data_IF_408549226437
#
_entry.id   IF_408549226437
#
_cell.length_a   1.000
_cell.length_b   1.000
_cell.length_c   1.000
_cell.angle_alpha   90.00
_cell.angle_beta   90.00
_cell.angle_gamma   90.00
#
_symmetry.space_group_name_H-M   'P 1'
#
loop_
_entity.id
_entity.type
_entity.pdbx_description
1 polymer ?
#
# COMPACT_ATOMS: atom_id res chain seq x y z
N UNK A 1 15.12 0.25 -12.90
CA UNK A 1 15.79 1.08 -11.76
C UNK A 1 14.44 1.00 -10.77
N UNK A 2 13.52 1.72 -10.97
CA UNK A 2 12.13 2.21 -10.40
C UNK A 2 12.28 1.21 -9.24
N UNK A 3 11.28 -0.11 -9.29
CA UNK A 3 11.48 -1.73 -8.01
C UNK A 3 12.77 -1.00 -7.16
N UNK A 4 14.14 -0.84 -7.95
CA UNK A 4 15.17 -1.26 -6.92
C UNK A 4 15.14 -0.04 -5.87
N UNK A 5 14.64 1.60 -6.26
CA UNK A 5 14.66 2.63 -6.11
C UNK A 5 13.74 2.50 -4.68
N UNK A 6 12.76 1.89 -4.96
CA UNK A 6 11.68 1.68 -4.44
C UNK A 6 11.79 0.66 -2.98
N UNK A 7 12.46 -0.49 -3.43
CA UNK A 7 13.21 -0.96 -2.49
C UNK A 7 14.37 -0.59 -1.25
N UNK A 8 15.04 0.68 -1.75
CA UNK A 8 16.02 0.86 -1.48
C UNK A 8 15.08 1.98 -0.19
N UNK A 9 13.99 2.76 -0.71
CA UNK A 9 13.08 3.31 0.36
C UNK A 9 13.05 2.97 1.51
N UNK A 10 12.16 1.85 1.09
CA UNK A 10 11.49 0.78 1.98
C UNK A 10 12.35 0.22 3.10
N UNK A 11 13.79 0.06 2.64
CA UNK A 11 14.59 -0.61 3.78
C UNK A 11 15.23 0.38 4.52
N UNK A 12 15.59 1.68 3.68
CA UNK A 12 16.02 3.13 4.35
C UNK A 12 15.11 3.59 5.13
N UNK A 13 14.36 3.54 4.83
CA UNK A 13 13.00 3.84 6.07
C UNK A 13 12.85 3.08 7.43
N UNK A 14 12.80 1.44 7.08
CA UNK A 14 12.97 0.71 7.90
C UNK A 14 14.14 0.64 9.11
N UNK A 15 15.28 0.46 8.24
CA UNK A 15 16.56 1.21 9.16
C UNK A 15 16.67 2.34 9.96
N UNK A 16 15.95 3.37 9.55
CA UNK A 16 15.87 4.40 10.18
C UNK A 16 15.09 4.75 11.47
N UNK A 17 14.17 3.32 11.90
CA UNK A 17 13.62 3.59 12.97
C UNK A 17 14.50 3.30 14.25
N UNK A 18 15.50 2.36 13.86
CA UNK A 18 16.75 2.40 15.14
C UNK A 18 17.20 3.91 15.56
N UNK A 19 17.39 4.76 14.38
CA UNK A 19 18.02 6.20 14.30
C UNK A 19 16.91 7.41 14.68
N UNK A 20 15.84 7.53 14.02
CA UNK A 20 14.61 8.13 14.13
C UNK A 20 13.61 7.87 14.41
N UNK A 21 13.14 6.39 15.31
CA UNK A 21 11.54 5.89 15.02
C UNK A 21 11.01 5.95 14.13
N UNK A 22 10.18 6.77 14.34
CA UNK A 22 8.77 7.03 13.62
C UNK A 22 9.13 8.48 12.94
N UNK A 23 10.02 8.76 12.65
CA UNK A 23 9.95 10.72 11.98
C UNK A 23 9.90 10.41 10.29
N UNK A 24 10.18 9.48 9.67
CA UNK A 24 9.45 9.27 8.63
C UNK A 24 8.59 8.20 8.30
N UNK A 25 7.56 7.94 8.90
CA UNK A 25 6.52 7.18 8.74
C UNK A 25 5.47 8.37 8.48
N UNK A 26 5.62 8.82 7.28
CA UNK A 26 4.55 9.66 6.86
C UNK A 26 4.06 9.16 5.81
N UNK A 27 2.84 9.88 5.22
CA UNK A 27 1.83 9.21 4.59
C UNK A 27 2.70 9.55 3.28
N UNK A 28 3.18 11.02 3.13
CA UNK A 28 4.46 11.48 1.75
C UNK A 28 5.10 9.78 1.26
N UNK A 29 5.90 10.00 2.47
CA UNK A 29 7.00 8.56 2.52
C UNK A 29 6.32 7.44 1.92
N UNK A 30 5.69 6.93 2.67
CA UNK A 30 4.85 5.69 2.31
C UNK A 30 4.00 5.53 0.87
N UNK A 31 3.82 6.79 0.37
CA UNK A 31 3.13 6.51 -1.14
C UNK A 31 4.32 6.61 -1.93
N UNK A 32 5.26 7.38 -1.70
CA UNK A 32 6.41 7.46 -2.52
C UNK A 32 6.99 5.85 -2.24
N UNK A 33 7.44 4.84 -1.50
CA UNK A 33 7.58 3.61 -1.13
C UNK A 33 6.73 3.09 -2.52
N UNK A 34 5.44 2.78 -1.84
CA UNK A 34 4.53 2.13 -2.41
C UNK A 34 4.57 2.27 -4.34
N UNK A 35 4.54 3.49 -4.49
CA UNK A 35 4.44 3.84 -5.84
C UNK A 35 5.81 3.80 -6.92
N UNK A 36 7.07 3.12 -5.95
CA UNK A 36 8.06 2.94 -6.97
C UNK A 36 8.79 1.34 -6.51
N UNK A 37 7.90 0.76 -5.33
CA UNK A 37 8.31 -0.17 -4.80
C UNK A 37 7.49 -1.14 -5.65
N UNK A 38 6.33 -1.19 -5.59
CA UNK A 38 4.72 -1.87 -6.32
C UNK A 38 4.07 -1.55 -6.97
N UNK A 39 3.62 -0.16 -7.82
CA UNK A 39 2.81 0.38 -8.31
C UNK A 39 3.51 0.01 -9.98
N UNK A 40 4.58 0.81 -10.08
CA UNK A 40 5.27 0.32 -11.29
C UNK A 40 5.48 -0.60 -11.87
N UNK A 41 5.55 -1.93 -11.30
CA UNK A 41 6.13 -3.20 -12.20
C UNK A 41 4.68 -4.16 -12.06
N UNK A 42 4.16 -4.02 -10.52
CA UNK A 42 2.75 -4.81 -10.77
C UNK A 42 1.69 -4.39 -11.64
N UNK A 43 1.24 -2.95 -12.06
CA UNK A 43 0.09 -2.63 -12.51
C UNK A 43 0.41 -1.92 -13.90
N UNK A 44 1.26 -0.64 -13.76
CA UNK A 44 1.89 0.24 -15.07
C UNK A 44 2.79 -0.77 -15.87
N UNK A 45 3.97 -1.01 -15.76
CA UNK A 45 4.59 -2.22 -17.07
C UNK A 45 3.71 -2.91 -17.47
N UNK A 46 2.90 -4.28 -16.76
CA UNK A 46 2.55 -4.69 -18.17
C UNK A 46 1.70 -4.43 -18.83
N UNK A 47 0.79 -3.37 -18.57
CA UNK A 47 0.13 -2.91 -19.07
C UNK A 47 0.21 -1.27 -20.54
N UNK A 48 1.55 -0.69 -19.82
CA UNK A 48 2.24 0.13 -20.64
C UNK A 48 3.38 -0.54 -21.66
N UNK A 49 3.40 -2.52 -21.52
CA UNK A 49 3.92 -3.48 -22.21
C UNK A 49 2.89 -3.77 -23.88
N UNK A 50 1.96 -3.81 -22.97
CA UNK A 50 0.61 -4.47 -23.69
C UNK A 50 0.31 -3.32 -25.00
N UNK A 51 0.36 -2.09 -24.30
CA UNK A 51 -0.39 -1.03 -25.05
C UNK A 51 0.67 -0.70 -26.07
N UNK A 52 2.06 -0.58 -25.76
CA UNK A 52 3.17 -0.96 -27.24
C UNK A 52 3.03 -1.94 -28.06
N UNK A 53 2.57 -3.07 -27.49
CA UNK A 53 2.54 -3.98 -28.65
C UNK A 53 1.59 -3.97 -29.60
N UNK A 54 0.30 -3.49 -28.94
CA UNK A 54 -0.80 -3.25 -29.95
C UNK A 54 -1.00 -1.93 -30.29
N UNK A 55 0.60 -1.54 -30.40
CA UNK A 55 0.91 -0.01 -31.19
C UNK A 55 -0.22 0.90 -30.61
N UNK A 56 -0.18 1.27 -29.65
CA UNK A 56 -0.81 2.52 -28.76
C UNK A 56 0.22 3.05 -28.23
N UNK A 57 0.09 4.40 -29.47
CA UNK A 57 2.05 5.47 -29.05
C UNK A 57 0.93 6.73 -28.27
N UNK A 58 -0.41 7.29 -28.21
CA UNK A 58 -0.58 8.21 -27.80
C UNK A 58 0.37 8.51 -26.40
N UNK A 59 0.66 9.79 -26.56
CA UNK A 59 1.24 9.81 -24.73
C UNK A 59 -0.11 10.35 -23.63
N UNK A 60 -1.25 11.17 -24.03
CA UNK A 60 -2.24 11.45 -23.39
C UNK A 60 -2.82 9.86 -22.85
N UNK A 61 -3.21 9.28 -23.88
CA UNK A 61 -3.75 7.76 -23.33
C UNK A 61 -2.41 6.89 -22.51
N UNK A 62 -1.39 6.72 -22.62
CA UNK A 62 -0.13 6.74 -21.52
C UNK A 62 -0.64 7.37 -19.92
N UNK A 63 -0.46 8.67 -20.05
CA UNK A 63 -0.45 9.38 -18.88
C UNK A 63 -1.91 8.99 -17.84
N UNK A 64 -3.32 8.33 -19.20
CA UNK A 64 -3.93 8.17 -18.14
C UNK A 64 -4.40 6.81 -17.95
N UNK A 65 -3.55 5.92 -18.35
CA UNK A 65 -3.36 4.55 -18.30
C UNK A 65 -2.47 4.65 -16.54
N UNK A 66 -1.50 5.49 -16.51
CA UNK A 66 -0.28 5.05 -15.93
C UNK A 66 -0.77 6.09 -14.57
N UNK A 67 -2.22 6.66 -14.24
CA UNK A 67 -3.01 7.34 -13.57
C UNK A 67 -3.29 6.79 -12.84
N UNK A 68 -4.28 5.63 -13.65
CA UNK A 68 -4.64 4.78 -12.89
C UNK A 68 -4.46 3.54 -12.52
N UNK A 69 -3.21 3.02 -13.36
CA UNK A 69 -2.18 1.66 -12.41
C UNK A 69 -1.90 2.44 -11.11
N UNK A 70 -0.96 3.51 -11.08
CA UNK A 70 -0.28 3.68 -10.18
C UNK A 70 -1.73 3.75 -8.89
N UNK A 71 -2.99 4.66 -8.72
CA UNK A 71 -4.13 4.47 -8.10
C UNK A 71 -4.32 2.65 -7.30
N UNK A 72 -4.30 1.73 -8.94
CA UNK A 72 -4.41 0.55 -8.24
C UNK A 72 -3.31 -0.28 -7.72
N UNK A 73 -2.00 0.08 -7.72
CA UNK A 73 -1.23 -0.13 -6.88
C UNK A 73 -0.85 0.74 -5.77
N UNK A 74 -1.36 1.36 -5.23
CA UNK A 74 -1.23 1.96 -4.28
C UNK A 74 -2.50 1.68 -3.31
N UNK A 75 -3.45 1.52 -3.73
CA UNK A 75 -4.42 0.44 -2.95
C UNK A 75 -4.59 -0.86 -2.73
N UNK A 76 -3.77 -1.37 -3.56
CA UNK A 76 -3.72 -2.82 -3.71
C UNK A 76 -2.04 -3.00 -2.46
N UNK A 77 -0.76 -1.74 -2.22
CA UNK A 77 -0.22 -2.30 -1.20
C UNK A 77 -0.61 -2.06 0.18
N UNK A 78 -2.24 -0.99 -0.40
CA UNK A 78 -2.91 -0.72 1.34
C UNK A 78 -3.17 -1.92 2.10
N UNK A 79 -3.94 -2.97 0.71
CA UNK A 79 -4.43 -4.09 1.34
C UNK A 79 -3.26 -5.04 2.13
N UNK A 80 -2.34 -4.93 1.00
CA UNK A 80 -1.32 -6.12 1.57
C UNK A 80 -0.82 -5.66 2.80
N UNK A 81 0.23 -4.69 2.98
CA UNK A 81 -0.01 -4.57 4.53
C UNK A 81 -1.17 -4.70 5.32
N UNK A 82 -2.33 -4.09 5.42
CA UNK A 82 -3.67 -5.04 6.14
C UNK A 82 -3.38 -6.27 6.54
N UNK A 83 -3.45 -6.91 5.47
CA UNK A 83 -3.33 -8.78 5.25
C UNK A 83 -2.02 -8.77 5.70
N UNK A 84 -1.18 -8.36 5.87
CA UNK A 84 0.45 -8.56 6.40
C UNK A 84 0.17 -8.61 8.19
N UNK A 85 -1.23 -7.41 8.52
CA UNK A 85 -0.84 -7.26 10.04
C UNK A 85 -2.24 -8.31 10.34
N UNK A 86 -3.51 -8.41 9.75
CA UNK A 86 -4.78 -9.16 10.17
C UNK A 86 -4.89 -10.31 9.12
N UNK A 87 -4.49 -10.63 8.52
CA UNK A 87 -4.87 -12.18 7.52
C UNK A 87 -4.46 -13.13 8.13
N UNK A 88 -4.89 -14.41 7.67
CA UNK A 88 -4.81 -15.41 8.01
C UNK A 88 -3.25 -16.00 7.66
N UNK A 89 -2.67 -16.72 7.94
CA UNK A 89 -1.44 -16.93 7.98
C UNK A 89 -1.58 -18.11 7.22
N UNK A 90 -2.29 -19.03 7.22
CA UNK A 90 -3.05 -20.17 6.42
C UNK A 90 -3.51 -19.92 4.95
N UNK A 91 -4.18 -18.87 4.84
CA UNK A 91 -4.97 -18.10 3.48
C UNK A 91 -3.12 -17.57 2.97
N UNK A 92 -2.75 -16.95 3.29
CA UNK A 92 -1.62 -15.70 2.83
C UNK A 92 -0.15 -16.82 2.62
N UNK A 93 -0.43 -18.00 2.78
CA UNK A 93 0.92 -18.67 2.55
C UNK A 93 2.29 -17.91 3.39
N UNK A 94 1.74 -17.22 4.24
CA UNK A 94 3.30 -16.49 4.60
C UNK A 94 2.69 -16.05 6.70
N UNK A 95 3.43 -15.75 7.12
CA UNK A 95 3.40 -15.02 8.16
C UNK A 95 3.82 -13.22 7.88
N UNK A 96 2.60 -12.45 8.31
CA UNK A 96 3.05 -11.37 8.15
C UNK A 96 4.49 -10.59 8.95
N UNK A 97 5.03 -9.71 8.77
CA UNK A 97 6.19 -9.41 9.08
C UNK A 97 6.65 -7.84 9.75
N UNK A 98 5.49 -6.88 9.19
CA UNK A 98 6.03 -5.43 9.00
C UNK A 98 6.06 -5.17 10.10
N UNK A 99 5.24 -5.46 10.92
CA UNK A 99 5.57 -5.07 12.45
C UNK A 99 6.95 -5.55 12.98
N UNK A 100 7.28 -6.42 13.23
CA UNK A 100 8.68 -6.72 13.65
C UNK A 100 9.94 -6.23 12.67
N UNK A 101 9.72 -5.98 11.80
CA UNK A 101 10.65 -5.31 10.45
C UNK A 101 10.54 -4.03 10.47
N UNK A 102 9.86 -3.54 11.23
CA UNK A 102 9.62 -2.23 11.56
C UNK A 102 9.41 -1.16 9.85
N UNK A 103 8.20 -1.72 9.28
CA UNK A 103 8.11 -1.33 8.05
C UNK A 103 7.28 -0.14 8.32
N UNK A 104 7.37 0.80 6.94
CA UNK A 104 6.65 1.80 6.89
C UNK A 104 5.35 1.57 6.27
N UNK A 105 4.52 0.75 7.01
CA UNK A 105 3.26 0.05 6.53
C UNK A 105 2.11 1.17 6.74
N UNK A 106 0.92 1.03 6.33
CA UNK A 106 0.13 1.96 5.74
C UNK A 106 -0.61 2.33 7.62
N UNK A 107 -0.67 0.95 7.80
CA UNK A 107 -1.03 0.58 9.23
C UNK A 107 0.03 1.30 10.48
N UNK A 108 1.11 1.84 10.15
CA UNK A 108 1.89 2.34 11.11
C UNK A 108 1.62 4.01 10.83
N UNK A 109 1.61 4.55 9.25
CA UNK A 109 1.26 5.55 8.95
C UNK A 109 0.19 6.22 9.43
N UNK A 110 -1.08 5.55 9.51
CA UNK A 110 -2.41 5.63 9.84
C UNK A 110 -2.35 5.82 11.28
N UNK A 111 -1.83 4.66 12.22
CA UNK A 111 -1.67 5.17 13.75
C UNK A 111 -1.21 6.53 14.39
N UNK A 112 0.11 6.49 13.56
CA UNK A 112 0.96 7.85 14.07
C UNK A 112 -0.28 8.98 13.45
N UNK A 113 -1.05 9.04 12.82
CA UNK A 113 -1.76 10.36 12.45
C UNK A 113 -3.02 10.40 13.92
N UNK A 114 -3.38 9.46 14.07
CA UNK A 114 -4.47 8.98 15.23
C UNK A 114 -3.95 8.77 16.84
N UNK A 115 -3.15 8.51 17.36
CA UNK A 115 -1.89 8.40 18.25
C UNK A 115 -2.23 9.79 19.48
N UNK A 116 -2.45 9.53 20.24
CA UNK A 116 -2.01 10.92 21.32
C UNK A 116 -0.68 10.42 21.72
N UNK A 117 0.15 11.37 22.31
CA UNK A 117 1.71 11.18 23.25
C UNK A 117 2.07 9.93 23.62
N UNK A 118 0.63 9.49 24.38
CA UNK A 118 1.27 8.50 25.32
C UNK A 118 1.64 6.85 24.29
N UNK A 119 0.07 6.95 23.62
CA UNK A 119 0.07 6.14 22.24
C UNK A 119 1.11 5.76 21.50
N UNK A 120 1.61 7.12 21.19
CA UNK A 120 3.34 7.27 20.24
C UNK A 120 4.35 6.63 20.83
N UNK A 121 4.27 7.17 21.80
CA UNK A 121 5.66 6.60 22.92
C UNK A 121 5.87 5.11 23.03
N UNK A 122 4.54 4.42 22.79
CA UNK A 122 4.16 2.89 23.18
C UNK A 122 4.34 2.18 21.61
N UNK A 123 4.20 3.25 21.04
CA UNK A 123 4.29 2.67 19.50
C UNK A 123 6.11 2.68 19.22
N UNK A 124 7.00 3.96 19.63
CA UNK A 124 8.61 3.91 19.59
C UNK A 124 9.09 2.80 20.67
N UNK A 125 8.48 2.42 21.23
CA UNK A 125 9.28 1.13 22.50
C UNK A 125 8.52 0.05 21.73
N UNK A 126 7.96 -0.35 20.86
CA UNK A 126 7.14 -1.22 20.85
C UNK A 126 7.62 -2.35 19.12
N UNK A 127 7.55 -1.19 18.38
CA UNK A 127 7.34 -0.97 16.89
C UNK A 127 8.73 -1.69 16.19
N UNK A 128 9.35 -2.71 15.40
CA UNK A 128 10.51 -3.27 14.80
C UNK A 128 11.17 -3.72 15.78
N UNK A 129 10.59 -4.10 16.39
CA UNK A 129 11.15 -5.26 17.70
C UNK A 129 10.56 -6.56 17.24
N UNK A 130 11.06 -7.61 17.20
CA UNK A 130 11.66 -8.75 16.85
C UNK A 130 11.11 -9.79 17.94
N UNK A 131 9.93 -9.95 18.74
CA UNK A 131 9.13 -10.15 19.92
C UNK A 131 7.71 -10.19 19.51
N UNK A 132 7.13 -11.75 19.87
CA UNK A 132 5.42 -11.71 19.77
C UNK A 132 4.78 -10.79 20.70
N UNK A 133 5.36 -10.32 21.73
CA UNK A 133 5.17 -9.57 23.07
C UNK A 133 5.02 -8.39 22.67
N UNK A 134 5.66 -7.54 22.01
CA UNK A 134 6.03 -6.31 21.02
C UNK A 134 5.03 -6.06 19.83
N UNK A 135 4.80 -7.02 19.41
CA UNK A 135 3.70 -7.09 18.39
C UNK A 135 2.43 -7.55 18.36
N UNK A 136 2.26 -8.11 19.40
CA UNK A 136 0.61 -8.21 20.25
C UNK A 136 0.10 -6.57 20.82
N UNK A 137 1.17 -5.92 21.45
CA UNK A 137 1.40 -4.37 22.12
C UNK A 137 0.53 -3.95 20.83
N UNK A 138 1.41 -3.79 19.73
CA UNK A 138 1.33 -2.76 18.51
C UNK A 138 -0.53 -3.15 17.78
N UNK A 139 -0.31 -4.32 17.71
CA UNK A 139 -1.82 -5.15 17.45
C UNK A 139 -2.88 -4.93 18.03
N UNK A 140 -2.54 -4.60 19.56
CA UNK A 140 -3.95 -3.94 20.31
C UNK A 140 -4.13 -2.29 20.08
N UNK A 141 -2.81 -1.80 20.47
CA UNK A 141 -3.59 -0.50 20.19
C UNK A 141 -4.07 -0.44 18.34
N UNK A 142 -3.27 -0.94 17.38
CA UNK A 142 -3.86 -0.60 16.49
C UNK A 142 -5.56 -1.05 16.42
N UNK A 143 -6.44 -1.92 17.19
CA UNK A 143 -7.44 -2.61 17.00
C UNK A 143 -7.80 -1.28 17.98
N UNK A 144 -7.79 -0.73 19.08
CA UNK A 144 -7.77 0.50 20.35
C UNK A 144 -8.35 2.02 18.84
N UNK A 145 -7.34 2.17 18.21
CA UNK A 145 -7.39 2.97 17.49
C UNK A 145 -8.47 2.73 16.11
N UNK A 146 -9.30 1.43 16.07
CA UNK A 146 -9.81 1.46 15.04
C UNK A 146 -9.78 1.19 13.72
N UNK A 147 -8.12 1.00 13.28
CA UNK A 147 -7.60 1.03 12.21
C UNK A 147 -8.37 -0.48 11.14
N UNK A 148 -9.03 -1.51 11.58
CA UNK A 148 -9.77 -2.25 10.63
C UNK A 148 -10.94 -1.73 9.80
N UNK A 149 -11.71 -0.92 10.91
CA UNK A 149 -12.60 -0.17 10.45
C UNK A 149 -12.94 0.93 9.30
N UNK A 150 -10.95 1.81 9.81
CA UNK A 150 -10.53 2.73 8.81
C UNK A 150 -10.28 2.24 7.48
N UNK A 151 -9.41 1.46 7.80
CA UNK A 151 -9.02 0.21 6.64
C UNK A 151 -10.35 -0.52 5.44
N UNK A 152 -11.13 -0.85 6.16
CA UNK A 152 -12.64 -0.78 5.20
C UNK A 152 -13.19 0.45 5.22
N UNK A 153 -13.53 1.56 5.04
CA UNK A 153 -14.01 2.66 5.04
C UNK A 153 -13.38 2.87 3.51
N UNK A 154 -11.69 3.14 3.87
CA UNK A 154 -10.47 3.28 2.44
C UNK A 154 -10.62 2.46 1.52
N UNK A 155 -10.66 0.95 1.79
CA UNK A 155 -11.33 0.27 0.77
C UNK A 155 -11.92 -0.04 -0.13
N UNK A 156 -13.24 1.03 0.63
CA UNK A 156 -14.87 1.25 -0.12
C UNK A 156 -14.63 2.57 -1.01
N UNK A 157 -14.07 3.72 -0.89
CA UNK A 157 -14.03 4.84 -0.74
C UNK A 157 -13.04 4.86 -2.15
N UNK A 158 -11.56 4.16 -1.89
CA UNK A 158 -10.93 3.62 -3.14
C UNK A 158 -11.19 3.27 -4.21
N UNK A 159 -11.98 1.99 -4.11
CA UNK A 159 -12.65 1.24 -5.13
C UNK A 159 -14.02 2.78 -5.81
N UNK A 160 -14.41 3.50 -5.34
CA UNK A 160 -15.60 3.91 -5.97
C UNK A 160 -14.42 4.68 -6.33
N UNK A 161 -13.55 5.41 -6.44
CA UNK A 161 -13.13 6.79 -6.84
C UNK A 161 -12.27 6.25 -8.71
N UNK A 162 -11.70 4.86 -8.03
CA UNK A 162 -11.09 4.12 -9.24
C UNK A 162 -12.22 3.69 -9.84
N UNK A 163 -13.25 3.02 -9.40
CA UNK A 163 -14.56 3.26 -10.74
C UNK A 163 -15.02 4.18 -11.65
N UNK A 164 -14.67 5.62 -10.54
CA UNK A 164 -15.59 6.92 -10.90
C UNK A 164 -13.92 7.27 -12.24
N UNK A 165 -12.69 7.00 -11.99
CA UNK A 165 -12.00 7.54 -12.64
C UNK A 165 -11.73 7.01 -14.44
N UNK A 166 -11.75 5.24 -13.98
CA UNK A 166 -11.97 4.46 -15.35
C UNK A 166 -12.93 4.86 -16.22
N UNK A 167 -14.24 5.32 -15.46
CA UNK A 167 -15.24 5.83 -16.54
C UNK A 167 -15.05 7.38 -16.85
N UNK A 168 -14.50 7.83 -16.18
CA UNK A 168 -13.20 9.26 -16.72
C UNK A 168 -12.70 9.23 -18.04
N UNK A 169 -12.28 7.96 -18.37
CA UNK A 169 -11.11 7.50 -19.51
C UNK A 169 -11.64 8.40 -20.82
N UNK A 170 -10.82 8.71 -21.53
CA UNK A 170 -10.62 8.82 -22.73
C UNK A 170 -10.90 8.09 -23.69
N UNK A 171 -11.82 8.01 -25.33
CA UNK A 171 -11.75 7.39 -26.06
C UNK A 171 -9.89 6.20 -26.57
N UNK A 172 -10.05 5.31 -26.53
CA UNK A 172 -8.83 4.57 -26.63
C UNK A 172 -8.18 3.54 -25.99
N UNK A 173 -8.99 3.68 -24.80
CA UNK A 173 -8.88 2.85 -23.88
C UNK A 173 -9.50 1.79 -23.49
N UNK A 174 -9.38 0.86 -23.40
CA UNK A 174 -11.06 -0.27 -22.72
C UNK A 174 -10.84 -0.08 -21.11
N UNK A 175 -11.77 0.20 -20.94
CA UNK A 175 -12.24 0.52 -19.73
C UNK A 175 -12.39 -0.90 -19.05
N UNK A 176 -13.09 -1.94 -19.81
CA UNK A 176 -13.41 -3.36 -19.15
C UNK A 176 -11.98 -3.93 -18.79
N UNK A 177 -10.71 -3.41 -19.25
CA UNK A 177 -9.45 -4.31 -18.85
C UNK A 177 -9.12 -3.54 -17.46
N UNK A 178 -9.69 -2.33 -17.15
CA UNK A 178 -8.97 -1.46 -15.60
C UNK A 178 -9.84 -2.02 -14.59
N UNK A 179 -11.79 -2.30 -15.34
CA UNK A 179 -12.30 -2.99 -14.49
C UNK A 179 -12.33 -4.93 -14.27
N UNK A 180 -11.98 -5.26 -14.97
CA UNK A 180 -10.87 -6.83 -14.53
C UNK A 180 -9.97 -6.89 -13.44
N UNK A 181 -9.19 -5.77 -14.13
CA UNK A 181 -8.28 -5.60 -13.26
C UNK A 181 -8.44 -5.24 -11.66
N UNK A 182 -9.16 -3.88 -11.41
CA UNK A 182 -9.88 -3.89 -10.16
C UNK A 182 -10.67 -4.90 -9.47
N UNK A 183 -11.34 -5.37 -10.00
CA UNK A 183 -12.33 -6.34 -9.58
C UNK A 183 -11.34 -8.34 -9.32
N UNK A 184 -9.96 -8.10 -9.47
CA UNK A 184 -8.70 -8.92 -9.45
C UNK A 184 -8.28 -8.78 -7.38
N UNK A 185 -8.41 -7.24 -7.60
CA UNK A 185 -7.80 -6.84 -6.23
C UNK A 185 -8.57 -6.24 -5.41
N UNK A 186 -10.33 -5.93 -5.51
CA UNK A 186 -10.80 -5.51 -4.76
C UNK A 186 -11.37 -6.66 -3.41
N UNK A 187 -11.50 -6.25 -2.66
CA UNK A 187 -11.57 -7.46 -1.22
C UNK A 187 -10.88 -8.54 -1.78
N UNK A 188 -9.82 -8.61 -2.03
CA UNK A 188 -8.82 -10.21 -2.63
C UNK A 188 -8.58 -10.47 -0.79
N UNK A 189 -8.91 -11.97 -0.63
CA UNK A 189 -8.63 -13.07 0.19
C UNK A 189 -7.06 -13.93 -0.19
N UNK A 190 -6.80 -13.32 -1.02
CA UNK A 190 -5.51 -14.08 -2.05
C UNK A 190 -4.53 -12.75 -2.79
#
# INVERSE_FOLDING_TARGET
MKTSMGQCLDMLTANSFKTKKLEKYTMENYTAIVKYKTAYYSFFLPVCLAMRMTNINDPEIFRQAKTILLEMGHFFQVQDDFLDCYGDPEVMGKIGTDIEDGKCSWLAVVALQKVNSEQKKLMEENYGIDDPLNVAIIKDLYAQLKLPNTFHLYEEESYKLICTHIQQLSRGLSQDMFFKFLEKIYKRTL
#
